data_IF_234441344683
#
_entry.id   IF_234441344683
#
_cell.length_a   1.000
_cell.length_b   1.000
_cell.length_c   1.000
_cell.angle_alpha   90.00
_cell.angle_beta   90.00
_cell.angle_gamma   90.00
#
_symmetry.space_group_name_H-M   'P 1'
#
loop_
_entity.id
_entity.type
_entity.pdbx_description
1 polymer ?
#
# COMPACT_ATOMS: atom_id res chain seq x y z
N UNK A 1 -18.48 2.53 16.54
CA UNK A 1 -18.44 2.77 16.04
C UNK A 1 -17.01 2.47 15.81
N UNK A 2 -17.00 2.14 15.94
CA UNK A 2 -15.17 1.62 15.14
C UNK A 2 -15.26 1.52 14.02
N UNK A 3 -16.57 1.33 13.41
CA UNK A 3 -16.36 0.91 11.64
C UNK A 3 -15.59 2.20 11.03
N UNK A 4 -16.09 3.34 11.34
CA UNK A 4 -15.72 4.44 10.44
C UNK A 4 -14.38 4.63 10.69
N UNK A 5 -13.48 3.78 11.54
CA UNK A 5 -12.45 4.24 11.28
C UNK A 5 -11.54 3.42 10.31
N UNK A 6 -11.99 2.39 9.65
CA UNK A 6 -11.79 1.80 8.53
C UNK A 6 -11.41 2.39 7.22
N UNK A 7 -12.36 3.48 6.92
CA UNK A 7 -12.20 4.59 5.85
C UNK A 7 -11.55 5.95 6.48
N UNK A 8 -11.70 5.82 7.26
CA UNK A 8 -11.05 7.31 8.11
C UNK A 8 -9.81 8.36 7.08
N UNK A 9 -9.83 9.31 6.91
CA UNK A 9 -8.64 9.65 6.46
C UNK A 9 -7.03 9.53 7.43
N UNK A 10 -6.30 9.31 7.30
CA UNK A 10 -4.62 8.79 7.85
C UNK A 10 -4.97 7.34 7.70
N UNK A 11 -5.86 6.66 7.84
CA UNK A 11 -5.59 5.15 7.90
C UNK A 11 -4.44 4.82 7.03
N UNK A 12 -3.68 3.86 7.61
CA UNK A 12 -2.29 3.44 6.79
C UNK A 12 -2.60 2.43 6.71
N UNK A 13 -2.67 2.01 5.03
CA UNK A 13 -2.82 1.02 4.43
C UNK A 13 -1.30 0.16 3.07
N UNK A 14 -0.81 -1.08 3.87
CA UNK A 14 -0.23 -1.18 2.83
C UNK A 14 -0.36 -2.07 1.40
N UNK A 15 -0.41 -1.50 0.39
CA UNK A 15 -0.29 -2.60 -0.57
C UNK A 15 0.43 -3.19 -1.28
N UNK A 16 0.33 -4.48 -1.24
CA UNK A 16 1.60 -5.18 -1.80
C UNK A 16 1.34 -5.51 -3.17
N UNK A 17 2.39 -5.91 -4.25
CA UNK A 17 2.03 -5.76 -5.38
C UNK A 17 2.12 -4.48 -6.00
N UNK A 18 2.03 -3.57 -5.71
CA UNK A 18 1.30 -2.55 -6.09
C UNK A 18 2.52 -1.73 -7.52
N UNK A 19 2.95 -2.67 -7.93
CA UNK A 19 3.73 -2.51 -9.17
C UNK A 19 2.76 -3.76 -10.41
N UNK A 20 1.21 -4.11 -9.61
CA UNK A 20 0.99 -4.57 -10.81
C UNK A 20 -0.37 -3.64 -11.08
N UNK A 21 -1.03 -3.88 -12.22
CA UNK A 21 -1.90 -3.00 -12.50
C UNK A 21 -3.23 -2.71 -11.26
N UNK A 22 -3.56 -4.31 -10.80
CA UNK A 22 -4.05 -4.14 -9.72
C UNK A 22 -3.59 -3.41 -8.56
N UNK A 23 -2.89 -3.74 -8.42
CA UNK A 23 -2.10 -3.02 -6.82
C UNK A 23 -2.33 -1.52 -7.26
N UNK A 24 -1.88 -1.02 -8.41
CA UNK A 24 -1.88 0.28 -9.04
C UNK A 24 -3.59 0.93 -8.33
N UNK A 25 -4.55 0.25 -8.92
CA UNK A 25 -5.94 0.83 -8.69
C UNK A 25 -6.51 0.61 -7.65
N UNK A 26 -5.91 -0.34 -6.89
CA UNK A 26 -6.33 -0.76 -5.54
C UNK A 26 -5.90 1.04 -4.72
N UNK A 27 -4.37 1.07 -4.89
CA UNK A 27 -4.20 1.91 -3.47
C UNK A 27 -4.50 3.27 -4.46
N UNK A 28 -4.84 3.79 -5.64
CA UNK A 28 -5.69 4.85 -6.33
C UNK A 28 -6.79 5.11 -5.61
N UNK A 29 -7.41 3.62 -5.36
CA UNK A 29 -9.02 4.37 -4.69
C UNK A 29 -8.66 4.29 -3.13
N UNK A 30 -7.72 3.30 -2.64
CA UNK A 30 -7.68 4.06 -1.28
C UNK A 30 -6.90 5.66 -0.86
N UNK A 31 -6.18 5.88 -1.84
CA UNK A 31 -5.69 7.56 -1.82
C UNK A 31 -6.95 8.50 -2.03
N UNK A 32 -7.84 7.99 -2.89
CA UNK A 32 -9.20 9.13 -2.63
C UNK A 32 -10.19 8.84 -2.12
N UNK A 33 -10.04 7.55 -0.84
CA UNK A 33 -10.97 7.69 -0.16
C UNK A 33 -10.01 8.12 1.17
N UNK A 34 -9.10 9.35 0.76
CA UNK A 34 -8.45 9.60 2.16
C UNK A 34 -7.08 9.01 2.95
N UNK A 35 -7.30 7.82 2.13
CA UNK A 35 -6.52 7.04 3.34
C UNK A 35 -4.90 7.23 2.71
N UNK A 36 -3.62 6.87 3.80
CA UNK A 36 -2.36 7.21 3.36
C UNK A 36 -1.84 5.83 2.99
N UNK A 37 -0.95 5.38 2.13
CA UNK A 37 -0.83 4.77 1.25
C UNK A 37 0.44 4.18 1.24
N UNK A 38 1.18 2.86 1.12
CA UNK A 38 2.36 2.74 1.10
C UNK A 38 2.11 1.59 0.24
N UNK A 39 3.02 1.84 -1.16
CA UNK A 39 2.50 0.42 -2.00
C UNK A 39 4.16 -0.16 -2.26
N UNK A 40 4.29 -1.17 -2.06
CA UNK A 40 5.60 -2.11 -1.94
C UNK A 40 5.17 -3.11 -3.54
N UNK A 41 6.26 -2.73 -3.80
CA UNK A 41 7.15 -4.27 -5.19
C UNK A 41 8.06 -4.65 -5.26
N UNK A 42 8.14 -5.12 -6.74
CA UNK A 42 9.88 -5.22 -7.03
C UNK A 42 10.11 -4.42 -8.17
N UNK A 43 9.29 -3.67 -8.72
CA UNK A 43 9.74 -2.57 -10.15
C UNK A 43 9.67 -1.50 -9.80
N UNK A 44 10.71 -0.11 -9.21
CA UNK A 44 10.26 -0.01 -8.57
C UNK A 44 9.50 1.76 -9.69
N UNK A 45 10.15 1.29 -11.09
CA UNK A 45 9.32 2.39 -11.99
C UNK A 45 7.75 1.97 -12.20
N UNK A 46 6.96 0.72 -11.71
CA UNK A 46 5.54 0.25 -11.80
C UNK A 46 5.23 0.80 -10.35
N UNK A 47 5.71 1.32 -9.66
CA UNK A 47 5.09 2.19 -7.92
C UNK A 47 5.42 3.27 -8.43
N UNK A 48 6.03 4.42 -8.72
CA UNK A 48 6.08 5.06 -9.18
C UNK A 48 4.83 6.00 -9.85
N UNK A 49 3.94 5.41 -10.44
CA UNK A 49 3.03 5.63 -11.05
C UNK A 49 1.44 5.62 -10.07
N UNK A 50 1.84 4.99 -9.09
CA UNK A 50 1.01 5.33 -8.01
C UNK A 50 1.09 6.47 -7.18
N UNK A 51 2.01 6.59 -7.19
CA UNK A 51 3.13 8.21 -6.09
C UNK A 51 2.66 9.26 -6.78
N UNK A 52 2.72 9.25 -8.14
CA UNK A 52 2.32 10.84 -9.22
C UNK A 52 1.11 10.88 -8.88
N UNK A 53 1.56 12.75 -8.60
CA UNK A 53 0.34 13.38 -8.69
C UNK A 53 0.09 13.66 -6.72
N UNK A 54 0.16 12.98 -6.12
CA UNK A 54 0.17 12.85 -4.63
C UNK A 54 1.14 13.27 -3.94
N UNK A 55 0.96 13.34 -2.71
CA UNK A 55 1.97 14.43 -2.10
C UNK A 55 3.13 13.28 -0.91
N UNK A 56 3.84 13.14 -0.77
CA UNK A 56 4.52 12.79 0.13
C UNK A 56 3.93 11.66 1.73
N UNK A 57 3.54 12.89 2.29
CA UNK A 57 2.71 12.41 3.49
C UNK A 57 1.57 11.40 3.24
N UNK A 58 0.73 11.47 1.70
CA UNK A 58 0.29 10.45 1.39
C UNK A 58 0.75 8.88 1.07
N UNK A 59 1.47 9.00 -0.08
CA UNK A 59 1.65 8.26 -0.74
C UNK A 59 2.85 7.83 -0.42
N UNK A 60 3.18 6.55 0.18
CA UNK A 60 4.89 6.05 -0.26
C UNK A 60 4.98 4.77 -1.18
N UNK A 61 6.07 4.76 -1.91
CA UNK A 61 6.65 3.66 -2.63
C UNK A 61 7.68 3.17 -2.28
N UNK A 62 8.11 1.85 -2.04
CA UNK A 62 8.95 1.28 -1.59
C UNK A 62 9.28 -0.11 -2.42
N UNK A 63 10.43 -0.11 -3.21
CA UNK A 63 10.61 -1.25 -4.07
C UNK A 63 11.43 -2.52 -2.95
N UNK A 64 10.95 -3.27 -2.89
CA UNK A 64 11.61 -4.89 -2.40
C UNK A 64 10.77 -5.96 -2.10
N UNK A 65 11.37 -6.89 -1.53
CA UNK A 65 10.64 -8.31 -1.88
C UNK A 65 9.94 -8.99 -0.32
N UNK A 66 9.11 -9.09 -0.38
CA UNK A 66 8.08 -8.88 0.80
C UNK A 66 8.43 -10.49 1.44
N UNK A 67 8.34 -11.23 0.69
CA UNK A 67 8.73 -12.56 1.03
C UNK A 67 10.24 -12.86 1.25
N UNK A 68 11.37 -11.87 1.11
CA UNK A 68 12.31 -11.70 2.11
C UNK A 68 12.27 -11.15 3.76
N UNK A 69 12.31 -12.17 4.24
CA UNK A 69 12.07 -11.21 6.08
C UNK A 69 12.35 -10.20 6.63
N UNK A 70 14.08 -9.97 5.88
CA UNK A 70 14.93 -8.85 6.22
C UNK A 70 14.42 -7.68 5.28
N UNK A 71 14.29 -7.56 4.19
CA UNK A 71 13.65 -6.76 3.64
C UNK A 71 11.98 -6.12 3.83
N UNK A 72 11.58 -7.12 4.58
CA UNK A 72 9.99 -6.70 5.07
C UNK A 72 10.14 -6.11 5.92
N UNK A 73 11.03 -6.63 7.26
CA UNK A 73 11.66 -5.58 8.40
C UNK A 73 11.07 -4.21 8.06
N UNK A 74 12.04 -3.89 6.65
CA UNK A 74 12.74 -3.04 6.95
C UNK A 74 11.97 -2.22 6.45
N UNK A 75 10.91 -2.70 5.23
CA UNK A 75 9.79 -2.28 4.79
C UNK A 75 8.71 -1.43 5.82
N UNK A 76 8.21 -2.43 6.86
CA UNK A 76 7.32 -2.01 7.67
C UNK A 76 8.06 -0.93 9.19
N UNK A 77 9.39 -0.97 8.51
CA UNK A 77 10.01 0.06 9.48
C UNK A 77 9.60 1.13 9.00
N UNK A 78 10.18 1.33 7.49
CA UNK A 78 9.87 2.63 6.66
C UNK A 78 8.41 3.29 6.95
N UNK A 79 7.56 2.28 6.76
CA UNK A 79 6.17 2.83 6.73
C UNK A 79 5.80 3.39 8.49
N UNK A 80 6.25 2.83 9.03
CA UNK A 80 5.73 3.11 10.63
C UNK A 80 6.68 4.45 10.62
N UNK A 81 8.09 4.80 10.10
CA UNK A 81 8.56 5.93 10.42
C UNK A 81 7.86 7.11 9.70
N UNK A 82 7.32 6.51 8.12
CA UNK A 82 6.95 7.90 7.62
C UNK A 82 5.30 7.91 8.29
N UNK A 83 4.19 7.38 8.48
CA UNK A 83 2.90 7.59 8.48
C UNK A 83 2.86 7.21 10.34
N UNK A 84 3.70 6.75 11.17
CA UNK A 84 3.05 6.29 12.82
C UNK A 84 2.90 4.81 12.87
N UNK A 85 2.35 3.88 11.79
CA UNK A 85 2.03 2.82 12.00
C UNK A 85 1.59 2.30 10.59
N UNK A 86 0.97 0.97 10.90
CA UNK A 86 0.07 0.00 9.56
C UNK A 86 -0.93 -0.17 9.93
N UNK A 87 -2.21 -0.01 9.70
CA UNK A 87 -3.84 -0.26 10.22
C UNK A 87 -3.45 -1.55 9.74
N UNK A 88 -3.79 -1.81 8.47
CA UNK A 88 -4.05 -3.13 7.12
C UNK A 88 -2.62 -3.09 6.36
N UNK A 89 -3.35 -4.42 5.97
CA UNK A 89 -1.99 -4.88 4.66
C UNK A 89 -3.00 -5.71 3.74
N UNK A 90 -2.94 -5.51 2.45
CA UNK A 90 -3.73 -5.90 1.37
C UNK A 90 -2.80 -6.57 0.66
N UNK A 91 -3.01 -7.67 -0.13
CA UNK A 91 -2.42 -8.10 -1.63
C UNK A 91 -3.92 -8.50 -2.91
N UNK A 92 -3.86 -7.74 -3.67
CA UNK A 92 -4.95 -7.26 -4.26
C UNK A 92 -5.26 -8.56 -5.11
N UNK A 93 -4.02 -9.53 -5.24
CA UNK A 93 -4.21 -10.48 -6.27
C UNK A 93 -4.89 -11.72 -5.44
N UNK A 94 -4.66 -11.85 -4.00
CA UNK A 94 -5.80 -13.05 -3.61
C UNK A 94 -6.66 -12.38 -3.71
N UNK A 95 -6.97 -11.53 -3.55
CA UNK A 95 -8.74 -11.11 -3.98
C UNK A 95 -9.06 -12.01 -5.32
N UNK A 96 -8.46 -11.36 -6.33
CA UNK A 96 -8.44 -11.72 -8.10
C UNK A 96 -8.67 -13.11 -8.39
N UNK A 97 -7.90 -13.53 -7.54
CA UNK A 97 -7.57 -15.46 -7.28
C UNK A 97 -9.15 -15.67 -7.05
N UNK A 98 -9.76 -15.32 -5.71
CA UNK A 98 -11.05 -15.64 -5.09
C UNK A 98 -12.26 -15.66 -6.02
N UNK A 99 -11.90 -14.26 -6.87
CA UNK A 99 -13.32 -13.86 -7.93
C UNK A 99 -13.03 -14.90 -9.01
N UNK A 100 -12.32 -15.61 -9.45
CA UNK A 100 -11.74 -16.41 -10.30
C UNK A 100 -12.37 -18.00 -9.51
N UNK A 101 -12.44 -18.23 -8.38
CA UNK A 101 -12.57 -19.78 -8.13
C UNK A 101 -14.24 -19.22 -7.83
#
# INVERSE_FOLDING_TARGET
>A
MSREITSGAGTVVVVLDGDTDAGCQLARRLLADGCRVAVIGRHAAGLVRVTHGHRAERALAIAGDVADHRQWTQIVQRVTERFGGVDTIVRPQAAAMRAVA
#
